data_IF_362330113556
#
_entry.id   IF_362330113556
#
_cell.length_a   1.000
_cell.length_b   1.000
_cell.length_c   1.000
_cell.angle_alpha   90.00
_cell.angle_beta   90.00
_cell.angle_gamma   90.00
#
_symmetry.space_group_name_H-M   'P 1'
#
loop_
_entity.id
_entity.type
_entity.pdbx_description
1 polymer ?
#
# COMPACT_ATOMS: atom_id res chain seq x y z
N UNK A 1 -23.05 -38.07 16.70
CA UNK A 1 -22.16 -37.09 15.41
C UNK A 1 -22.73 -36.03 15.18
N UNK A 2 -22.67 -34.55 15.04
CA UNK A 2 -23.31 -33.44 14.78
C UNK A 2 -23.77 -33.87 13.73
N UNK A 3 -25.57 -33.24 13.02
CA UNK A 3 -25.79 -33.61 11.86
C UNK A 3 -25.07 -32.82 10.57
N UNK A 4 -24.84 -33.20 9.84
CA UNK A 4 -24.53 -32.00 8.62
C UNK A 4 -24.74 -30.96 8.56
N UNK A 5 -26.54 -31.09 8.85
CA UNK A 5 -26.84 -29.93 8.85
C UNK A 5 -26.63 -28.69 9.81
N UNK A 6 -25.95 -28.98 11.36
CA UNK A 6 -25.33 -28.04 12.24
C UNK A 6 -23.92 -28.28 12.08
N UNK A 7 -23.06 -28.52 10.77
CA UNK A 7 -21.91 -28.54 10.68
C UNK A 7 -21.88 -27.77 9.68
N UNK A 8 -22.91 -27.68 8.69
CA UNK A 8 -22.88 -26.47 7.41
C UNK A 8 -23.67 -25.42 8.39
N UNK A 9 -24.37 -24.93 9.35
CA UNK A 9 -24.93 -24.11 9.99
C UNK A 9 -23.77 -23.16 10.32
N UNK A 10 -22.51 -23.75 11.68
CA UNK A 10 -21.65 -23.71 12.20
C UNK A 10 -20.90 -23.25 10.62
N UNK A 11 -20.26 -23.05 9.25
CA UNK A 11 -19.50 -22.82 8.68
C UNK A 11 -20.16 -21.57 8.07
N UNK A 12 -21.37 -21.70 7.61
CA UNK A 12 -22.13 -20.33 7.73
C UNK A 12 -21.63 -19.12 7.99
N UNK A 13 -22.27 -19.59 9.56
CA UNK A 13 -21.97 -18.56 10.39
C UNK A 13 -20.86 -17.55 10.79
N UNK A 14 -20.05 -18.85 10.65
CA UNK A 14 -18.33 -18.49 11.22
C UNK A 14 -17.85 -17.49 9.82
N UNK A 15 -18.03 -18.01 8.64
CA UNK A 15 -17.61 -17.55 7.69
C UNK A 15 -18.26 -15.97 7.67
N UNK A 16 -19.40 -15.83 7.95
CA UNK A 16 -20.16 -14.59 7.25
C UNK A 16 -20.05 -13.14 8.53
N UNK A 17 -19.55 -14.29 9.77
CA UNK A 17 -19.19 -13.19 10.87
C UNK A 17 -17.84 -12.80 10.53
N UNK A 18 -16.91 -13.48 10.35
CA UNK A 18 -15.31 -13.09 10.40
C UNK A 18 -14.89 -13.27 9.51
N UNK A 19 -15.55 -13.73 8.14
CA UNK A 19 -14.85 -14.26 6.07
C UNK A 19 -15.16 -13.58 5.07
N UNK A 20 -16.22 -12.75 5.69
CA UNK A 20 -16.82 -11.98 4.24
C UNK A 20 -15.53 -11.51 3.63
N UNK A 21 -14.44 -10.99 3.84
CA UNK A 21 -13.62 -10.70 3.20
C UNK A 21 -12.99 -11.92 2.13
N UNK A 22 -12.72 -13.09 2.82
CA UNK A 22 -12.83 -13.93 1.90
C UNK A 22 -13.83 -14.64 0.73
N UNK A 23 -15.32 -14.79 1.16
CA UNK A 23 -16.16 -14.65 0.39
C UNK A 23 -16.06 -13.65 -1.12
N UNK A 24 -15.83 -12.42 -0.76
CA UNK A 24 -15.69 -11.23 -1.65
C UNK A 24 -14.40 -11.66 -2.49
N UNK A 25 -13.63 -11.98 -1.77
CA UNK A 25 -11.86 -12.81 -2.66
C UNK A 25 -12.25 -13.88 -3.72
N UNK A 26 -13.43 -14.74 -3.37
CA UNK A 26 -13.60 -15.67 -4.29
C UNK A 26 -14.52 -15.25 -5.21
N UNK A 27 -15.53 -14.58 -5.24
CA UNK A 27 -16.17 -13.94 -6.46
C UNK A 27 -15.09 -12.72 -7.59
N UNK A 28 -14.33 -12.55 -6.53
CA UNK A 28 -13.16 -11.82 -7.72
C UNK A 28 -12.28 -12.51 -8.75
N UNK A 29 -11.73 -13.70 -7.96
CA UNK A 29 -10.70 -14.51 -8.21
C UNK A 29 -11.77 -15.53 -9.28
N UNK A 30 -12.94 -16.15 -8.86
CA UNK A 30 -13.06 -17.37 -9.35
C UNK A 30 -14.10 -16.75 -10.77
N UNK A 31 -15.05 -15.55 -10.17
CA UNK A 31 -16.08 -15.17 -11.19
C UNK A 31 -15.77 -13.37 -12.09
N UNK A 32 -14.43 -13.52 -11.43
CA UNK A 32 -14.17 -12.09 -12.38
C UNK A 32 -14.70 -11.06 -12.26
N UNK A 33 -15.14 -10.81 -10.55
CA UNK A 33 -15.79 -9.75 -10.15
C UNK A 33 -14.81 -8.78 -9.40
N UNK A 34 -14.89 -6.79 -10.10
CA UNK A 34 -14.32 -6.09 -9.91
C UNK A 34 -13.64 -5.71 -8.47
N UNK A 35 -11.93 -5.59 -8.13
CA UNK A 35 -11.57 -5.78 -7.22
C UNK A 35 -12.37 -4.61 -5.87
N UNK A 36 -13.00 -3.62 -7.00
CA UNK A 36 -13.11 -2.27 -5.94
C UNK A 36 -14.13 -3.23 -4.75
N UNK A 37 -14.98 -4.23 -4.90
CA UNK A 37 -15.71 -5.05 -4.21
C UNK A 37 -15.03 -5.61 -2.85
N UNK A 38 -13.58 -5.23 -2.77
CA UNK A 38 -12.93 -5.16 -1.65
C UNK A 38 -12.75 -3.86 -0.77
N UNK A 39 -13.51 -2.87 -1.29
CA UNK A 39 -12.97 -1.45 -0.68
C UNK A 39 -14.09 -1.44 0.34
N UNK A 40 -13.82 -0.67 1.51
CA UNK A 40 -14.74 -0.27 2.18
C UNK A 40 -15.86 0.72 1.97
N UNK A 41 -16.01 0.99 1.41
CA UNK A 41 -17.10 1.72 1.00
C UNK A 41 -17.54 1.18 0.02
N UNK A 42 -17.87 -0.32 -0.64
CA UNK A 42 -17.96 -0.71 -1.14
C UNK A 42 -19.69 -1.40 -0.56
N UNK A 43 -20.77 -0.72 -1.00
CA UNK A 43 -22.33 -1.20 -0.33
C UNK A 43 -22.38 -2.81 -0.42
N UNK A 44 -21.96 -3.28 -1.70
CA UNK A 44 -22.65 -4.56 -1.46
C UNK A 44 -22.65 -5.74 -0.59
N UNK A 45 -23.80 -6.03 -0.54
CA UNK A 45 -24.03 -7.39 0.37
C UNK A 45 -23.73 -8.57 0.25
N UNK A 46 -22.63 -9.04 0.56
CA UNK A 46 -21.54 -10.32 0.48
C UNK A 46 -22.04 -11.11 1.30
N UNK A 47 -22.73 -12.67 1.28
CA UNK A 47 -22.57 -13.29 2.05
C UNK A 47 -22.48 -14.79 1.58
N UNK A 48 -21.89 -15.80 2.01
CA UNK A 48 -21.76 -17.21 2.06
C UNK A 48 -23.52 -17.76 2.23
N UNK A 49 -24.01 -17.84 1.46
CA UNK A 49 -25.34 -18.82 1.56
C UNK A 49 -25.58 -20.21 1.45
N UNK A 50 -25.00 -20.75 1.43
CA UNK A 50 -25.05 -22.32 1.25
C UNK A 50 -23.29 -22.77 1.16
N UNK A 51 -23.37 -24.05 1.52
CA UNK A 51 -21.37 -24.64 1.30
C UNK A 51 -22.16 -26.50 1.11
N UNK A 52 -21.36 -26.89 -0.02
CA UNK A 52 -21.86 -28.35 -0.75
C UNK A 52 -20.34 -28.94 -0.39
N UNK A 53 -19.88 -30.17 -0.90
CA UNK A 53 -18.79 -31.09 -0.85
C UNK A 53 -18.34 -30.41 -2.10
N UNK A 54 -19.28 -30.47 -3.25
CA UNK A 54 -18.32 -29.93 -4.26
C UNK A 54 -18.75 -28.42 -4.84
N UNK A 55 -19.46 -27.44 -4.38
CA UNK A 55 -19.24 -26.15 -4.49
C UNK A 55 -19.72 -25.41 -3.37
N UNK A 56 -19.54 -24.17 -3.43
CA UNK A 56 -19.96 -23.00 -2.33
C UNK A 56 -21.30 -22.26 -3.21
N UNK A 57 -21.83 -21.30 -2.11
CA UNK A 57 -22.71 -20.51 -3.07
C UNK A 57 -22.82 -19.59 -1.88
N UNK A 58 -22.60 -18.55 -2.60
CA UNK A 58 -22.61 -16.75 -2.53
C UNK A 58 -23.49 -16.04 -3.07
N UNK A 59 -24.48 -15.21 -2.05
CA UNK A 59 -25.24 -14.38 -2.33
C UNK A 59 -24.67 -12.78 -2.68
N UNK A 60 -24.57 -12.38 -3.65
CA UNK A 60 -24.41 -10.81 -3.74
C UNK A 60 -25.81 -9.94 -4.26
N UNK A 61 -25.76 -8.88 -3.26
CA UNK A 61 -27.19 -8.14 -3.37
C UNK A 61 -28.46 -9.08 -4.20
N UNK A 62 -28.85 -9.95 -3.37
CA UNK A 62 -29.73 -11.26 -3.93
C UNK A 62 -29.69 -11.70 -5.27
N UNK A 63 -28.02 -11.63 -5.91
CA UNK A 63 -28.01 -12.51 -6.50
C UNK A 63 -26.78 -13.81 -6.15
N UNK A 64 -27.51 -15.25 -6.25
CA UNK A 64 -26.52 -16.19 -6.31
C UNK A 64 -25.64 -16.77 -7.00
N UNK A 65 -24.57 -16.93 -6.46
CA UNK A 65 -23.26 -17.50 -7.44
C UNK A 65 -22.63 -19.05 -6.76
N UNK A 66 -22.66 -19.73 -7.84
CA UNK A 66 -22.38 -20.93 -7.77
C UNK A 66 -20.32 -20.72 -7.66
N UNK A 67 -19.77 -21.32 -6.88
CA UNK A 67 -18.44 -21.17 -6.70
C UNK A 67 -18.12 -22.88 -6.84
N UNK A 68 -17.65 -23.73 -7.99
CA UNK A 68 -16.79 -25.10 -7.90
C UNK A 68 -15.81 -25.41 -6.44
N UNK A 69 -15.67 -26.29 -5.96
CA UNK A 69 -14.28 -27.15 -5.53
C UNK A 69 -14.09 -27.70 -6.26
N UNK A 70 -12.67 -27.67 -6.76
CA UNK A 70 -11.50 -28.47 -8.13
C UNK A 70 -10.23 -28.57 -6.84
N UNK A 71 -10.14 -29.82 -5.90
CA UNK A 71 -11.05 -31.40 -6.34
C UNK A 71 -12.14 -31.21 -5.34
N UNK A 72 -13.69 -31.50 -5.44
CA UNK A 72 -14.49 -31.82 -4.52
C UNK A 72 -14.22 -32.37 -3.04
N UNK A 73 -14.41 -31.81 -2.27
CA UNK A 73 -14.17 -32.27 -0.65
C UNK A 73 -14.95 -33.97 -0.82
N UNK A 74 -14.09 -34.47 0.33
CA UNK A 74 -14.71 -35.66 0.76
C UNK A 74 -16.00 -35.49 1.66
N UNK A 75 -15.73 -34.38 2.61
CA UNK A 75 -17.23 -34.37 3.59
C UNK A 75 -16.68 -32.77 4.15
N UNK A 76 -18.08 -32.28 4.47
CA UNK A 76 -17.95 -31.02 5.23
C UNK A 76 -17.26 -30.99 6.33
N UNK A 77 -16.37 -31.84 7.13
CA UNK A 77 -15.29 -31.69 7.39
C UNK A 77 -13.62 -31.09 7.04
N UNK A 78 -13.72 -31.16 6.06
CA UNK A 78 -12.44 -30.67 5.22
C UNK A 78 -12.60 -29.17 4.54
N UNK A 79 -14.12 -28.37 5.06
CA UNK A 79 -14.36 -27.62 4.50
C UNK A 79 -13.51 -26.25 4.96
N UNK A 80 -12.41 -26.15 6.32
CA UNK A 80 -11.28 -25.33 7.18
C UNK A 80 -10.66 -25.12 5.80
N UNK A 81 -9.88 -26.47 5.54
CA UNK A 81 -8.20 -26.93 4.45
C UNK A 81 -9.14 -25.94 3.91
N UNK A 82 -10.17 -26.62 2.80
CA UNK A 82 -10.57 -25.87 1.58
C UNK A 82 -10.44 -24.65 1.35
N UNK A 83 -11.63 -23.89 2.14
CA UNK A 83 -11.55 -22.54 2.32
C UNK A 83 -9.87 -21.59 2.34
N UNK A 84 -9.28 -22.13 3.28
CA UNK A 84 -8.01 -21.54 3.86
C UNK A 84 -7.00 -21.65 2.64
N UNK A 85 -7.46 -22.66 1.79
CA UNK A 85 -6.11 -23.03 0.71
C UNK A 85 -7.03 -22.09 -0.64
N UNK A 86 -8.53 -22.07 -0.57
CA UNK A 86 -8.73 -21.12 -1.64
C UNK A 86 -8.57 -19.64 -1.32
N UNK A 87 -8.49 -19.02 0.06
CA UNK A 87 -8.43 -17.82 0.33
C UNK A 87 -6.92 -17.39 -0.39
N UNK A 88 -5.58 -18.63 0.00
CA UNK A 88 -4.34 -17.93 0.13
C UNK A 88 -4.13 -17.78 -1.18
N UNK A 89 -4.83 -19.18 -2.49
CA UNK A 89 -4.50 -18.63 -3.89
C UNK A 89 -5.31 -17.34 -4.79
N UNK A 90 -6.29 -17.15 -3.71
CA UNK A 90 -6.78 -16.02 -4.61
C UNK A 90 -6.29 -14.65 -3.98
N UNK A 91 -5.64 -14.77 -2.85
CA UNK A 91 -4.37 -13.34 -2.36
C UNK A 91 -3.32 -13.61 -3.01
N UNK A 92 -3.18 -14.48 -3.45
CA UNK A 92 -1.75 -14.73 -4.38
C UNK A 92 -1.57 -14.50 -5.77
N UNK A 93 -2.90 -14.96 -6.87
CA UNK A 93 -3.31 -14.31 -7.78
C UNK A 93 -4.12 -12.94 -7.69
N UNK A 94 -4.45 -12.15 -7.10
CA UNK A 94 -4.70 -10.79 -6.98
C UNK A 94 -4.16 -9.78 -6.29
N UNK A 95 -2.56 -10.56 -5.68
CA UNK A 95 -1.59 -9.79 -5.12
C UNK A 95 -2.66 -8.67 -3.92
N UNK A 96 -3.27 -9.40 -3.21
CA UNK A 96 -3.98 -8.25 -2.09
C UNK A 96 -3.82 -9.33 -0.97
N UNK A 97 -3.90 -8.41 0.42
CA UNK A 97 -3.63 -9.37 1.67
C UNK A 97 -5.03 -8.54 2.22
N UNK A 98 -5.42 -9.59 3.74
CA UNK A 98 -6.41 -8.63 3.97
C UNK A 98 -6.18 -7.73 4.82
N UNK A 99 -4.52 -7.81 5.36
CA UNK A 99 -4.21 -6.74 6.29
C UNK A 99 -4.10 -5.49 5.06
N UNK A 100 -4.07 -5.57 3.86
CA UNK A 100 -3.86 -4.30 3.08
C UNK A 100 -5.42 -3.45 2.69
N UNK A 101 -6.63 -4.17 2.85
CA UNK A 101 -7.77 -3.32 3.04
C UNK A 101 -8.05 -2.36 4.07
N UNK A 102 -7.44 -3.24 5.11
CA UNK A 102 -7.30 -2.50 6.54
C UNK A 102 -6.70 -1.22 6.58
N UNK A 103 -5.87 -0.74 5.52
CA UNK A 103 -4.97 0.24 5.36
C UNK A 103 -5.29 1.55 5.19
N UNK A 104 -5.78 2.96 5.60
CA UNK A 104 -6.17 3.96 5.23
C UNK A 104 -4.71 4.56 5.01
N UNK A 105 -4.53 5.08 3.08
CA UNK A 105 -3.81 5.35 2.98
C UNK A 105 -3.97 7.42 3.51
N UNK A 106 -3.42 7.81 4.09
CA UNK A 106 -3.18 9.43 4.19
C UNK A 106 -1.61 10.03 4.05
N UNK A 107 -1.96 11.49 4.25
CA UNK A 107 -0.59 11.54 3.71
C UNK A 107 -0.74 12.55 5.26
N UNK A 108 0.96 12.44 5.16
CA UNK A 108 1.64 13.01 6.36
C UNK A 108 2.75 13.68 6.51
N UNK A 109 2.00 15.20 7.03
CA UNK A 109 2.98 16.80 6.44
C UNK A 109 4.32 16.43 7.75
N UNK A 110 5.37 17.05 7.38
CA UNK A 110 6.67 17.02 7.95
C UNK A 110 6.10 17.19 9.52
N UNK A 111 6.28 16.55 10.62
CA UNK A 111 6.51 17.21 12.11
C UNK A 111 7.63 16.87 12.81
N UNK A 112 7.25 17.87 13.31
CA UNK A 112 8.83 17.94 14.48
C UNK A 112 10.22 18.70 13.94
N UNK A 113 11.03 19.16 14.59
CA UNK A 113 12.44 19.71 14.18
C UNK A 113 12.91 18.89 13.31
N UNK A 114 13.49 17.78 13.60
CA UNK A 114 13.84 16.85 12.61
C UNK A 114 13.14 17.15 11.01
N UNK A 115 12.41 16.51 11.20
CA UNK A 115 11.42 16.09 9.63
C UNK A 115 11.24 17.83 8.78
N UNK A 116 11.02 19.22 9.89
CA UNK A 116 11.27 20.16 9.04
C UNK A 116 12.93 20.35 8.67
N UNK A 117 13.91 20.39 9.35
CA UNK A 117 15.47 20.06 9.14
C UNK A 117 15.89 19.28 7.71
N UNK A 118 15.22 18.16 8.19
CA UNK A 118 15.20 17.18 6.66
C UNK A 118 14.73 18.31 5.33
N UNK A 119 13.67 18.58 5.33
CA UNK A 119 12.76 19.16 4.38
C UNK A 119 13.85 20.67 3.83
N UNK A 120 14.44 21.58 4.89
CA UNK A 120 15.43 22.45 4.50
C UNK A 120 16.49 22.03 4.07
N UNK A 121 17.25 21.08 4.58
CA UNK A 121 18.52 20.76 3.78
C UNK A 121 18.33 19.87 2.43
N UNK A 122 17.04 19.18 2.79
CA UNK A 122 17.18 18.99 0.80
C UNK A 122 16.95 19.97 -0.09
N UNK A 123 15.48 21.08 0.42
CA UNK A 123 15.32 22.26 -0.56
C UNK A 123 16.84 22.57 -0.99
N UNK A 124 17.52 23.04 0.17
CA UNK A 124 18.43 23.95 0.28
C UNK A 124 20.12 23.16 -1.34
N UNK A 125 20.09 21.62 -0.48
CA UNK A 125 20.74 20.81 -1.28
C UNK A 125 19.88 20.73 -3.13
N UNK A 126 18.87 20.57 -3.08
CA UNK A 126 18.50 20.93 -4.93
C UNK A 126 19.05 22.81 -5.24
N UNK A 127 18.15 24.10 -4.42
CA UNK A 127 18.69 25.25 -4.68
C UNK A 127 20.39 25.33 -5.35
N UNK A 128 21.01 24.60 -3.69
CA UNK A 128 22.62 24.48 -4.40
C UNK A 128 22.88 23.98 -6.03
N UNK A 129 22.22 22.62 -6.43
CA UNK A 129 22.52 21.66 -7.37
C UNK A 129 22.08 22.22 -8.72
N UNK A 130 20.66 23.09 -8.57
CA UNK A 130 20.40 24.02 -10.05
C UNK A 130 20.59 25.13 -10.09
N UNK A 131 21.07 25.94 -9.14
CA UNK A 131 21.89 27.73 -9.07
C UNK A 131 23.06 27.63 -8.31
N UNK A 132 23.86 26.92 -9.17
CA UNK A 132 25.19 26.90 -8.54
C UNK A 132 26.10 28.02 -8.76
N UNK A 133 25.93 28.89 -9.56
CA UNK A 133 26.17 30.33 -9.95
C UNK A 133 25.90 31.23 -8.19
N UNK A 134 25.13 30.36 -7.68
CA UNK A 134 25.87 31.22 -6.30
C UNK A 134 26.27 30.96 -5.35
N UNK A 135 27.63 29.79 -5.78
CA UNK A 135 28.73 29.65 -5.07
C UNK A 135 30.33 30.43 -5.71
N UNK A 136 29.85 31.04 -6.74
CA UNK A 136 30.48 31.69 -7.86
C UNK A 136 30.80 33.33 -7.26
N UNK A 137 31.95 34.04 -7.30
CA UNK A 137 31.85 35.73 -6.71
C UNK A 137 31.06 36.28 -6.89
N UNK A 138 30.48 37.09 -6.02
CA UNK A 138 29.44 37.87 -6.19
C UNK A 138 27.76 36.95 -6.47
N UNK A 139 27.56 35.62 -5.83
CA UNK A 139 26.88 34.49 -6.28
C UNK A 139 26.32 34.90 -4.72
N UNK A 140 24.93 34.74 -4.21
CA UNK A 140 24.71 34.78 -3.21
C UNK A 140 24.97 34.55 -1.68
N UNK A 141 25.00 32.74 -2.31
CA UNK A 141 26.10 32.08 -0.69
C UNK A 141 27.11 32.01 -0.95
N UNK A 142 28.30 32.23 -1.92
CA UNK A 142 29.04 33.39 -1.86
C UNK A 142 29.60 34.71 -1.02
N UNK A 143 28.75 35.31 -1.42
CA UNK A 143 29.02 36.61 -0.67
C UNK A 143 27.86 36.80 0.70
N UNK A 144 27.06 35.83 1.20
CA UNK A 144 26.81 35.83 2.73
C UNK A 144 27.78 34.49 3.38
N UNK A 145 27.86 33.67 3.12
CA UNK A 145 28.77 32.83 3.77
C UNK A 145 29.58 32.42 3.75
N UNK A 146 29.99 32.41 2.29
CA UNK A 146 31.23 31.59 1.83
C UNK A 146 33.04 32.17 1.39
N UNK A 147 32.56 33.26 1.96
CA UNK A 147 33.12 34.96 1.45
C UNK A 147 34.73 34.78 1.84
N UNK A 148 35.00 34.38 3.36
CA UNK A 148 36.11 34.24 4.08
C UNK A 148 36.82 32.39 3.51
N UNK A 149 35.92 31.85 2.63
CA UNK A 149 36.42 30.22 2.44
C UNK A 149 36.26 30.58 1.29
N UNK A 150 37.00 31.07 0.29
CA UNK A 150 36.92 30.90 -1.05
C UNK A 150 37.16 29.59 -1.92
N UNK A 151 37.73 28.67 -0.97
CA UNK A 151 38.63 27.40 -1.15
C UNK A 151 37.39 26.44 -0.94
N UNK A 152 36.41 26.59 -0.09
CA UNK A 152 34.77 25.79 0.09
C UNK A 152 34.33 26.44 -0.97
N UNK A 153 33.88 27.20 -1.31
CA UNK A 153 33.16 27.45 -2.39
C UNK A 153 33.56 27.07 -3.89
N UNK A 154 35.03 27.54 -4.14
CA UNK A 154 35.12 26.38 -5.59
C UNK A 154 35.68 25.05 -5.11
N UNK A 155 35.55 24.12 -4.34
CA UNK A 155 35.14 22.84 -3.51
C UNK A 155 34.18 22.22 -4.09
N UNK A 156 33.12 23.10 -3.75
CA UNK A 156 31.71 22.94 -3.63
C UNK A 156 31.07 23.15 -5.44
N UNK A 157 31.70 24.35 -5.92
CA UNK A 157 31.56 24.70 -7.17
C UNK A 157 31.70 23.35 -8.05
N UNK A 158 32.94 22.80 -7.68
CA UNK A 158 33.41 21.59 -8.51
C UNK A 158 32.76 19.95 -8.39
N UNK A 159 32.05 20.10 -7.51
CA UNK A 159 31.35 19.09 -7.04
C UNK A 159 30.08 19.26 -7.29
N UNK A 160 29.06 20.06 -7.68
CA UNK A 160 28.15 20.30 -8.32
C UNK A 160 27.87 19.34 -9.26
N UNK A 161 28.37 19.18 -10.66
CA UNK A 161 27.80 18.48 -11.86
C UNK A 161 27.97 16.83 -11.33
N UNK A 162 28.75 16.50 -10.48
CA UNK A 162 28.39 15.19 -9.86
C UNK A 162 27.12 14.86 -9.32
N UNK A 163 27.11 15.87 -8.11
CA UNK A 163 26.01 15.88 -6.79
C UNK A 163 24.33 15.74 -7.95
N UNK A 164 24.39 16.79 -8.71
CA UNK A 164 23.20 16.47 -9.86
C UNK A 164 22.97 15.69 -9.97
N UNK A 165 23.60 14.84 -10.39
CA UNK A 165 23.63 13.19 -11.39
C UNK A 165 23.37 12.36 -10.87
N UNK A 166 23.88 12.30 -9.31
CA UNK A 166 23.91 11.52 -8.31
C UNK A 166 22.79 11.88 -7.52
N UNK A 167 21.90 13.43 -7.44
CA UNK A 167 20.69 13.41 -6.65
C UNK A 167 19.40 12.89 -7.68
N UNK A 168 19.60 13.89 -8.77
CA UNK A 168 18.77 13.43 -10.21
C UNK A 168 18.61 11.75 -10.13
N UNK A 169 19.32 10.95 -10.26
CA UNK A 169 19.18 9.24 -10.71
C UNK A 169 18.74 9.06 -9.46
N UNK A 170 19.13 9.03 -8.26
CA UNK A 170 18.53 8.75 -6.42
C UNK A 170 17.09 9.05 -6.81
N UNK A 171 16.68 10.34 -7.15
CA UNK A 171 15.08 10.53 -6.68
C UNK A 171 14.33 10.31 -7.80
N UNK A 172 14.82 10.20 -8.89
CA UNK A 172 14.13 9.56 -9.89
C UNK A 172 14.08 8.27 -9.97
N UNK A 173 14.76 7.81 -9.47
CA UNK A 173 14.29 6.42 -9.47
C UNK A 173 13.77 5.54 -8.35
N UNK A 174 13.94 6.65 -7.15
CA UNK A 174 12.81 6.38 -5.95
C UNK A 174 11.49 6.59 -6.15
N UNK A 175 11.40 7.77 -6.77
CA UNK A 175 10.34 7.90 -7.45
C UNK A 175 9.55 7.31 -8.49
N UNK A 176 9.85 7.04 -9.58
CA UNK A 176 9.54 5.76 -10.21
C UNK A 176 9.18 4.36 -9.11
N UNK A 177 10.10 4.04 -8.31
CA UNK A 177 9.68 2.65 -7.66
C UNK A 177 8.65 2.94 -6.75
N UNK A 178 8.91 3.92 -5.81
CA UNK A 178 7.53 4.28 -5.32
C UNK A 178 6.15 4.35 -5.87
N UNK A 179 6.16 5.20 -7.25
CA UNK A 179 4.78 5.38 -7.98
C UNK A 179 4.83 3.74 -8.53
N UNK A 180 5.30 3.05 -9.28
CA UNK A 180 5.03 1.61 -10.57
C UNK A 180 5.01 0.74 -9.15
N UNK A 181 6.11 0.30 -7.84
CA UNK A 181 5.68 -0.68 -7.62
C UNK A 181 5.17 -0.26 -5.84
N UNK A 182 5.30 0.81 -5.57
CA UNK A 182 4.95 0.65 -3.71
C UNK A 182 3.11 1.79 -4.11
N UNK A 183 2.87 2.19 -4.41
CA UNK A 183 1.97 3.13 -4.55
C UNK A 183 0.89 2.27 -5.42
N UNK A 184 1.30 1.81 -6.91
CA UNK A 184 0.38 1.10 -7.50
C UNK A 184 -0.22 -0.09 -7.13
N UNK A 185 0.28 -0.43 -5.97
CA UNK A 185 -0.40 -1.73 -4.47
C UNK A 185 -1.54 -0.94 -4.29
N UNK A 186 -1.35 -0.11 -4.09
CA UNK A 186 -2.78 1.00 -3.15
C UNK A 186 -3.23 1.14 -3.78
N UNK A 187 -3.40 1.57 -5.52
CA UNK A 187 -4.57 2.39 -6.30
C UNK A 187 -5.71 1.77 -6.31
N UNK A 188 -5.63 0.54 -6.23
CA UNK A 188 -7.16 -0.22 -6.11
C UNK A 188 -7.73 -0.58 -4.76
N UNK A 189 -6.17 -1.27 -4.32
CA UNK A 189 -6.87 -1.80 -2.85
C UNK A 189 -5.91 -1.47 -1.82
N UNK A 190 -6.04 -0.68 -0.62
CA UNK A 190 -7.52 -0.32 -0.15
C UNK A 190 -7.98 1.02 -0.95
N UNK A 191 -7.84 1.41 -1.84
CA UNK A 191 -7.63 2.75 -2.97
C UNK A 191 -6.70 3.71 -2.05
N UNK A 192 -6.13 4.80 -3.09
CA UNK A 192 -5.69 5.34 -2.34
C UNK A 192 -6.37 7.14 -3.76
N UNK A 193 -6.51 8.30 -2.73
CA UNK A 193 -7.29 9.23 -3.71
C UNK A 193 -5.63 10.00 -4.10
N UNK A 194 -5.92 10.55 -5.45
CA UNK A 194 -5.12 10.85 -6.85
C UNK A 194 -4.61 11.95 -5.87
N UNK A 195 -5.48 12.97 -4.63
CA UNK A 195 -4.76 14.11 -3.96
C UNK A 195 -3.66 13.76 -3.03
N UNK A 196 -3.94 12.80 -2.02
CA UNK A 196 -2.63 11.02 -1.16
C UNK A 196 -2.02 11.36 -1.87
N UNK A 197 -1.91 10.38 -3.16
CA UNK A 197 -1.19 9.83 -4.04
C UNK A 197 -0.08 10.98 -4.72
N UNK A 198 0.01 12.09 -5.36
CA UNK A 198 0.34 13.49 -5.78
C UNK A 198 1.04 14.05 -4.45
N UNK A 199 0.48 13.75 -3.25
CA UNK A 199 1.46 14.65 -1.76
C UNK A 199 2.62 13.26 -1.76
N UNK A 200 2.04 12.14 -1.26
CA UNK A 200 3.32 11.23 -1.16
C UNK A 200 4.24 11.02 -2.40
N UNK A 201 3.84 11.24 -3.41
CA UNK A 201 5.06 11.83 -4.78
C UNK A 201 5.81 12.48 -4.65
N UNK A 202 5.26 13.76 -4.57
CA UNK A 202 5.69 14.75 -3.81
C UNK A 202 6.95 14.84 -3.18
N UNK A 203 6.50 14.33 -1.88
CA UNK A 203 7.67 14.14 -1.11
C UNK A 203 8.51 12.93 -1.06
N UNK A 204 8.63 11.77 -1.67
CA UNK A 204 9.28 11.25 -2.36
C UNK A 204 9.94 11.41 -2.93
N UNK A 205 9.70 12.73 -4.38
CA UNK A 205 10.94 13.47 -5.33
C UNK A 205 11.77 14.07 -4.58
N UNK A 206 10.77 14.58 -3.47
CA UNK A 206 11.64 16.13 -2.70
C UNK A 206 12.96 15.16 -1.32
N UNK A 207 12.58 14.12 -0.75
CA UNK A 207 12.93 13.80 0.06
C UNK A 207 13.19 12.02 0.51
N UNK A 208 13.20 11.69 -0.74
CA UNK A 208 13.56 9.89 -1.35
C UNK A 208 13.13 9.07 -0.20
N UNK A 209 14.19 8.24 0.01
CA UNK A 209 13.88 7.11 0.82
C UNK A 209 13.55 7.28 2.13
N UNK A 210 13.89 8.98 2.76
CA UNK A 210 13.02 9.08 3.50
C UNK A 210 11.37 9.04 3.64
N UNK A 211 10.94 9.77 3.27
CA UNK A 211 9.40 9.67 2.86
C UNK A 211 9.19 8.43 2.50
N UNK A 212 9.46 7.19 1.74
CA UNK A 212 9.18 6.06 1.61
C UNK A 212 9.43 5.22 2.49
N UNK A 213 10.30 5.46 3.75
CA UNK A 213 10.51 4.68 5.54
C UNK A 213 9.07 5.55 6.26
N UNK A 214 8.78 6.71 5.67
CA UNK A 214 7.61 7.47 6.63
C UNK A 214 6.47 6.22 6.15
N UNK A 215 6.27 6.68 4.88
CA UNK A 215 5.28 5.72 4.13
C UNK A 215 5.34 4.34 4.89
N UNK A 216 6.22 3.21 4.68
CA UNK A 216 6.17 2.14 5.33
C UNK A 216 5.67 2.08 7.04
N UNK A 217 6.24 2.76 7.41
CA UNK A 217 6.43 3.27 8.84
C UNK A 217 4.36 3.26 9.19
N UNK A 218 3.79 4.20 8.19
CA UNK A 218 2.39 4.47 8.10
C UNK A 218 1.80 3.20 8.02
N UNK A 219 2.24 2.09 6.70
CA UNK A 219 1.06 1.02 6.38
C UNK A 219 1.70 0.13 7.76
N UNK A 220 2.85 -0.12 8.41
CA UNK A 220 3.20 -1.15 9.15
C UNK A 220 2.28 -0.77 10.76
N UNK A 221 1.70 0.70 11.18
CA UNK A 221 1.31 1.16 12.34
C UNK A 221 0.06 0.64 12.08
N UNK A 222 -0.81 1.18 11.25
CA UNK A 222 -2.18 0.56 10.77
C UNK A 222 -2.54 -0.51 10.76
N UNK A 223 -1.52 -1.55 10.02
CA UNK A 223 -1.03 -2.98 10.20
C UNK A 223 -1.58 -3.37 12.01
N UNK A 224 -0.69 -2.87 12.30
CA UNK A 224 -0.48 -2.88 13.79
C UNK A 224 -1.72 -2.61 14.71
N UNK A 225 -2.15 -1.58 14.57
CA UNK A 225 -3.22 -1.06 15.07
C UNK A 225 -4.69 -2.00 14.82
N UNK A 226 -5.01 -2.95 13.43
CA UNK A 226 -6.05 -3.31 13.38
C UNK A 226 -5.94 -4.68 13.72
N UNK A 227 -4.97 -5.80 13.42
CA UNK A 227 -3.93 -6.70 14.69
C UNK A 227 -4.57 -7.01 15.61
N UNK A 228 -3.99 -5.99 16.27
CA UNK A 228 -5.03 -5.50 17.95
C UNK A 228 -6.24 -5.37 18.38
N UNK A 229 -7.07 -5.37 17.48
CA UNK A 229 -8.48 -5.25 17.46
C UNK A 229 -9.61 -6.52 17.65
N UNK A 230 -8.82 -7.52 16.57
CA UNK A 230 -9.34 -9.09 16.37
C UNK A 230 -8.22 -9.92 17.09
N UNK A 231 -7.83 -9.63 18.30
CA UNK A 231 -7.50 -10.27 19.25
C UNK A 231 -7.96 -9.91 20.93
#
# INVERSE_FOLDING_TARGET
>A
MASEDAVRTRILNHMNKDHVYDSKLYLIHRLSYPKTLLLPSNSANVRLSDIQTTHLTITIDDVSKEIPFDPPMASLSDSRVRLVGMTKQAEAALGVDRDMISIKPVYLPPRGVREWTLLFTMLSCFYLLFNPSTLQPNGLLYSTILRDYPWIADAMYKQVWWGYWVLVTFHVGETLWFCFGVLAKFWEVPGVDAGTAALWTIDVAIHGFYALNKWKRMVKRQVKKNGKKDH
#
